data_IF_260874477034
#
_entry.id   IF_260874477034
#
_cell.length_a   1.000
_cell.length_b   1.000
_cell.length_c   1.000
_cell.angle_alpha   90.00
_cell.angle_beta   90.00
_cell.angle_gamma   90.00
#
_symmetry.space_group_name_H-M   'P 1'
#
loop_
_entity.id
_entity.type
_entity.pdbx_description
1 polymer ?
#
# COMPACT_ATOMS: atom_id res chain seq x y z
N UNK A 1 -11.56 -0.83 -22.58
CA UNK A 1 -11.33 -1.72 -21.49
C UNK A 1 -12.49 -2.36 -20.71
N UNK A 2 -12.63 -3.74 -20.17
CA UNK A 2 -13.94 -4.15 -19.71
C UNK A 2 -13.65 -3.67 -18.09
N UNK A 3 -14.81 -3.07 -18.09
CA UNK A 3 -15.09 -2.88 -16.53
C UNK A 3 -15.33 -4.18 -15.72
N UNK A 4 -14.26 -4.05 -14.71
CA UNK A 4 -14.32 -5.20 -13.56
C UNK A 4 -15.81 -4.58 -12.71
N UNK A 5 -16.57 -5.58 -12.73
CA UNK A 5 -17.44 -5.74 -11.55
C UNK A 5 -17.11 -5.26 -10.22
N UNK A 6 -17.53 -3.73 -9.30
CA UNK A 6 -17.87 -3.33 -8.22
C UNK A 6 -18.82 -4.00 -7.32
N UNK A 7 -18.72 -4.52 -6.11
CA UNK A 7 -17.23 -4.31 -5.42
C UNK A 7 -15.82 -5.77 -5.78
N UNK A 8 -14.95 -5.30 -5.71
CA UNK A 8 -13.88 -6.13 -6.42
C UNK A 8 -13.65 -7.27 -5.61
N UNK A 9 -13.96 -7.05 -4.42
CA UNK A 9 -13.68 -8.09 -2.81
C UNK A 9 -15.22 -9.37 -3.31
N UNK A 10 -15.87 -9.10 -3.56
CA UNK A 10 -17.43 -10.14 -3.86
C UNK A 10 -16.65 -10.37 -5.24
N UNK A 11 -16.31 -9.73 -5.61
CA UNK A 11 -16.43 -10.38 -7.50
C UNK A 11 -14.62 -11.56 -7.38
N UNK A 12 -14.01 -11.01 -6.37
CA UNK A 12 -13.02 -12.21 -5.79
C UNK A 12 -13.53 -13.39 -5.16
N UNK A 13 -14.01 -13.10 -4.19
CA UNK A 13 -14.75 -13.99 -3.10
C UNK A 13 -15.68 -15.18 -4.64
N UNK A 14 -16.22 -14.70 -5.49
CA UNK A 14 -17.06 -15.41 -6.16
C UNK A 14 -16.04 -16.34 -7.03
N UNK A 15 -15.21 -16.19 -7.00
CA UNK A 15 -13.57 -17.17 -7.91
C UNK A 15 -13.92 -17.92 -7.00
N UNK A 16 -14.09 -18.47 -5.82
CA UNK A 16 -14.17 -19.88 -5.46
C UNK A 16 -12.83 -20.57 -5.53
N UNK A 17 -11.92 -19.53 -5.47
CA UNK A 17 -10.13 -19.82 -5.54
C UNK A 17 -9.83 -20.75 -4.18
N UNK A 18 -8.99 -21.82 -4.64
CA UNK A 18 -8.26 -22.52 -3.51
C UNK A 18 -7.03 -21.57 -2.46
N UNK A 19 -7.18 -22.09 -1.54
CA UNK A 19 -5.89 -20.80 -1.07
C UNK A 19 -5.00 -20.70 -1.39
N UNK A 20 -4.27 -19.90 -1.26
CA UNK A 20 -3.14 -19.04 -1.89
C UNK A 20 -1.99 -19.78 -1.48
N UNK A 21 -1.07 -20.15 -2.33
CA UNK A 21 0.14 -21.01 -2.47
C UNK A 21 1.43 -19.93 -1.83
N UNK A 22 2.60 -20.62 -1.82
CA UNK A 22 3.50 -19.70 -1.88
C UNK A 22 3.83 -19.61 -3.40
N UNK A 23 4.26 -18.20 -3.57
CA UNK A 23 4.50 -17.67 -4.74
C UNK A 23 6.51 -17.33 -4.89
N UNK A 24 7.16 -17.04 -3.43
CA UNK A 24 8.31 -16.78 -3.27
C UNK A 24 8.39 -15.45 -3.22
N UNK A 25 9.41 -14.96 -2.33
CA UNK A 25 9.71 -13.21 -1.89
C UNK A 25 10.02 -12.88 -3.19
N UNK A 26 10.63 -13.49 -3.81
CA UNK A 26 11.21 -12.70 -5.26
C UNK A 26 10.23 -11.80 -6.30
N UNK A 27 8.31 -12.51 -6.17
CA UNK A 27 7.62 -11.96 -7.30
C UNK A 27 7.33 -10.19 -6.05
N UNK A 28 7.10 -9.99 -5.26
CA UNK A 28 7.70 -9.15 -4.47
C UNK A 28 8.44 -8.12 -4.75
N UNK A 29 9.49 -8.09 -5.47
CA UNK A 29 10.93 -7.31 -5.87
C UNK A 29 9.62 -5.80 -6.30
N UNK A 30 10.55 -4.55 -5.72
CA UNK A 30 10.51 -3.23 -6.81
C UNK A 30 10.58 -3.46 -8.01
N UNK A 31 9.26 -3.02 -8.90
CA UNK A 31 10.31 -3.27 -10.24
C UNK A 31 11.24 -2.41 -10.52
N UNK A 32 12.43 -3.19 -11.25
CA UNK A 32 13.87 -2.74 -11.93
C UNK A 32 13.62 -1.14 -12.85
N UNK A 33 12.71 -0.56 -12.87
CA UNK A 33 12.52 0.70 -14.19
C UNK A 33 13.13 2.23 -12.90
N UNK A 34 13.57 2.56 -13.67
CA UNK A 34 14.54 3.99 -13.43
C UNK A 34 13.70 4.75 -12.56
N UNK A 35 12.43 5.12 -13.05
CA UNK A 35 11.26 6.01 -12.09
C UNK A 35 10.70 4.89 -11.12
N UNK A 36 10.66 3.61 -11.01
CA UNK A 36 10.23 3.42 -9.74
C UNK A 36 11.88 3.20 -8.53
N UNK A 37 13.10 2.82 -9.14
CA UNK A 37 13.76 3.27 -7.66
C UNK A 37 14.38 5.03 -7.37
N UNK A 38 13.72 5.81 -8.83
CA UNK A 38 13.42 7.26 -7.82
C UNK A 38 12.02 7.31 -7.15
N UNK A 39 11.29 6.96 -7.35
CA UNK A 39 10.16 6.65 -6.21
C UNK A 39 10.27 6.05 -4.81
N UNK A 40 10.74 4.90 -5.17
CA UNK A 40 11.49 4.21 -3.91
C UNK A 40 12.26 5.01 -3.13
N UNK A 41 13.35 5.87 -3.25
CA UNK A 41 14.39 6.63 -2.86
C UNK A 41 13.47 7.99 -2.03
N UNK A 42 12.36 8.58 -3.05
CA UNK A 42 11.92 9.33 -3.02
C UNK A 42 11.18 9.21 -1.72
N UNK A 43 10.01 8.18 -1.71
CA UNK A 43 9.17 7.62 -0.42
C UNK A 43 10.50 7.47 0.60
N UNK A 44 11.61 7.10 0.63
CA UNK A 44 12.46 6.56 2.11
C UNK A 44 12.75 7.48 2.64
N UNK A 45 13.17 8.72 1.90
CA UNK A 45 13.13 10.09 2.15
C UNK A 45 12.38 11.07 2.54
N UNK A 46 10.95 10.92 2.24
CA UNK A 46 9.74 11.99 2.29
C UNK A 46 8.85 11.08 3.28
N UNK A 47 8.66 10.01 3.28
CA UNK A 47 7.64 9.55 4.35
C UNK A 47 8.48 9.07 5.07
N UNK A 48 7.85 8.93 6.83
CA UNK A 48 8.42 8.00 7.83
C UNK A 48 8.42 6.75 7.34
N UNK A 49 9.39 6.08 8.13
CA UNK A 49 10.26 4.64 7.77
C UNK A 49 8.82 4.18 8.11
N UNK A 50 7.98 4.05 8.91
CA UNK A 50 6.71 2.99 8.92
C UNK A 50 5.89 3.34 8.25
N UNK A 51 5.63 4.00 7.62
CA UNK A 51 4.53 4.48 6.42
C UNK A 51 5.12 4.02 4.87
N UNK A 52 6.58 4.60 5.04
CA UNK A 52 7.26 4.08 3.84
C UNK A 52 6.72 2.22 3.25
N UNK A 53 7.77 1.88 4.69
CA UNK A 53 7.28 0.71 4.92
C UNK A 53 5.74 -0.14 4.56
N UNK A 54 4.65 0.79 4.82
CA UNK A 54 3.59 0.45 4.84
C UNK A 54 2.57 0.11 3.22
N UNK A 55 3.67 1.38 2.61
CA UNK A 55 3.07 1.63 1.11
C UNK A 55 4.11 0.58 0.19
N UNK A 56 4.91 -0.13 0.84
CA UNK A 56 5.82 -1.58 -0.07
C UNK A 56 5.33 -2.47 0.58
N UNK A 57 4.62 -2.44 1.90
CA UNK A 57 3.95 -4.13 2.36
C UNK A 57 2.10 -3.80 0.86
N UNK A 58 2.35 -2.88 1.20
CA UNK A 58 0.18 -2.92 0.65
C UNK A 58 0.99 -3.01 -1.29
N UNK A 59 1.88 -2.53 -1.72
CA UNK A 59 2.35 -3.17 -3.06
C UNK A 59 2.05 -4.48 -3.42
N UNK A 60 2.51 -5.04 -2.46
CA UNK A 60 2.83 -6.66 -2.55
C UNK A 60 1.62 -7.54 -2.58
N UNK A 61 0.75 -6.81 -1.61
CA UNK A 61 -0.79 -7.39 -1.41
C UNK A 61 -1.38 -7.24 -2.50
N UNK A 62 -1.15 -5.90 -2.96
CA UNK A 62 -2.10 -5.65 -4.43
C UNK A 62 -1.53 -6.45 -5.91
N UNK A 63 -0.35 -6.40 -5.43
CA UNK A 63 0.07 -8.07 -6.39
C UNK A 63 -0.37 -9.54 -6.16
N UNK A 64 -0.52 -9.62 -4.71
CA UNK A 64 -0.89 -10.98 -4.49
C UNK A 64 -2.65 -11.47 -5.14
N UNK A 65 -3.68 -9.94 -5.40
CA UNK A 65 -4.62 -10.14 -5.06
C UNK A 65 -4.66 -10.66 -6.56
N UNK A 66 -4.55 -9.97 -7.34
CA UNK A 66 -4.32 -10.28 -9.33
C UNK A 66 -4.14 -11.77 -9.57
N UNK A 67 -2.66 -12.33 -8.84
CA UNK A 67 -1.93 -13.38 -9.11
C UNK A 67 -3.25 -14.69 -8.08
N UNK A 68 -3.32 -14.33 -6.87
CA UNK A 68 -4.53 -15.21 -6.16
C UNK A 68 -5.79 -15.98 -7.14
N UNK A 69 -6.18 -14.67 -8.17
CA UNK A 69 -7.55 -14.76 -9.03
C UNK A 69 -7.12 -15.25 -10.14
N UNK A 70 -5.60 -15.59 -10.41
CA UNK A 70 -4.93 -15.98 -11.68
C UNK A 70 -5.25 -14.82 -13.21
N UNK A 71 -5.42 -13.38 -12.78
CA UNK A 71 -5.51 -12.32 -13.16
C UNK A 71 -3.84 -11.42 -13.74
N UNK A 72 -3.11 -11.81 -13.26
CA UNK A 72 -1.58 -10.82 -13.44
C UNK A 72 -0.66 -11.54 -14.48
N UNK A 73 -1.57 -13.16 -15.13
CA UNK A 73 -1.03 -13.45 -16.54
C UNK A 73 -1.43 -13.18 -17.92
N UNK A 74 -0.48 -13.42 -19.12
CA UNK A 74 -0.93 -13.11 -20.43
C UNK A 74 -2.14 -12.60 -21.32
N UNK A 75 -3.23 -12.45 -21.48
CA UNK A 75 -3.73 -11.85 -22.27
C UNK A 75 -4.96 -10.74 -20.61
N UNK A 76 -4.99 -11.80 -19.93
CA UNK A 76 -5.30 -11.22 -18.77
C UNK A 76 -5.14 -10.02 -18.01
N UNK A 77 -4.08 -10.41 -17.65
CA UNK A 77 -3.53 -9.16 -17.14
C UNK A 77 -3.32 -7.93 -18.18
N UNK A 78 -3.20 -7.92 -19.62
CA UNK A 78 -3.28 -7.07 -20.26
C UNK A 78 -5.12 -6.33 -20.34
N UNK A 79 -5.84 -7.26 -20.91
CA UNK A 79 -7.08 -6.83 -20.80
C UNK A 79 -7.68 -5.95 -19.19
N UNK A 80 -7.37 -6.28 -18.27
CA UNK A 80 -7.63 -5.46 -17.01
C UNK A 80 -6.60 -4.74 -16.66
N UNK A 81 -5.54 -4.45 -17.16
CA UNK A 81 -4.38 -3.32 -17.41
C UNK A 81 -3.62 -3.39 -15.96
N UNK A 82 -3.12 -4.72 -15.39
CA UNK A 82 -2.73 -5.13 -14.42
C UNK A 82 -0.96 -4.50 -14.69
N UNK A 83 0.06 -3.46 -14.43
CA UNK A 83 1.03 -3.01 -14.48
C UNK A 83 1.90 -3.11 -13.60
N UNK A 84 2.84 -3.86 -13.11
CA UNK A 84 3.46 -3.76 -11.98
C UNK A 84 3.91 -2.85 -11.34
N UNK A 85 4.68 -2.17 -12.51
CA UNK A 85 5.44 -0.46 -12.23
C UNK A 85 3.93 0.42 -12.15
N UNK A 86 2.84 0.31 -12.62
CA UNK A 86 1.91 1.53 -12.00
C UNK A 86 1.19 1.14 -10.79
N UNK A 87 1.21 0.33 -10.35
CA UNK A 87 0.36 -0.35 -9.60
C UNK A 87 1.96 -0.12 -8.11
N UNK A 88 2.83 -0.26 -8.25
CA UNK A 88 3.93 0.17 -7.41
C UNK A 88 4.04 1.86 -7.34
N UNK A 89 3.54 2.58 -8.25
CA UNK A 89 3.78 3.77 -8.09
C UNK A 89 2.87 4.61 -7.55
N UNK A 90 1.46 4.17 -7.72
CA UNK A 90 -0.30 4.57 -7.06
C UNK A 90 0.30 3.98 -5.89
N UNK A 91 0.78 2.45 -5.49
CA UNK A 91 0.57 2.42 -4.14
C UNK A 91 1.85 3.41 -3.22
N UNK A 92 2.99 3.88 -3.41
CA UNK A 92 4.04 4.58 -3.07
C UNK A 92 3.73 5.41 -2.89
N UNK A 93 3.31 6.35 -4.05
CA UNK A 93 2.78 8.09 -4.19
C UNK A 93 1.54 8.39 -3.34
N UNK A 94 0.74 6.93 -3.24
CA UNK A 94 -0.75 7.51 -2.64
C UNK A 94 -1.02 8.16 -0.97
N UNK A 95 0.23 7.17 -0.13
CA UNK A 95 0.52 7.75 0.89
C UNK A 95 1.76 8.75 1.57
N UNK A 96 1.53 9.65 0.36
CA UNK A 96 2.48 10.91 0.37
C UNK A 96 1.68 12.09 1.30
N UNK A 97 -0.13 12.06 1.85
CA UNK A 97 -0.52 12.82 2.77
C UNK A 97 0.17 12.66 4.09
N UNK A 98 1.01 11.45 4.43
CA UNK A 98 1.55 10.71 5.53
C UNK A 98 2.78 12.16 5.97
N UNK A 99 3.60 13.05 5.30
CA UNK A 99 4.31 13.44 5.52
C UNK A 99 3.69 14.93 6.53
N UNK A 100 4.27 14.19 7.89
CA UNK A 100 3.76 15.29 9.17
C UNK A 100 4.36 16.65 9.06
N UNK A 101 5.81 17.10 8.19
CA UNK A 101 5.80 18.38 8.12
C UNK A 101 4.87 18.89 7.35
N UNK A 102 4.76 18.65 6.07
CA UNK A 102 3.46 19.64 5.61
C UNK A 102 2.45 19.41 5.09
N UNK A 103 2.46 18.23 5.49
CA UNK A 103 0.51 18.29 5.34
C UNK A 103 -0.07 18.61 6.67
N UNK A 104 0.31 18.64 8.13
CA UNK A 104 -0.45 19.13 9.12
C UNK A 104 -0.41 20.32 9.29
N UNK A 105 0.59 21.01 8.06
CA UNK A 105 0.43 22.30 8.03
C UNK A 105 -0.92 23.14 7.16
N UNK A 106 -1.42 22.06 6.17
CA UNK A 106 -2.27 21.90 5.08
C UNK A 106 -3.44 21.97 6.17
N UNK A 107 -5.01 22.91 5.38
CA UNK A 107 -5.78 22.94 5.80
C UNK A 107 -6.91 21.44 4.89
N UNK A 108 -6.28 20.81 3.83
CA UNK A 108 -6.70 19.75 3.12
C UNK A 108 -6.24 18.55 4.07
N UNK A 109 -7.45 17.99 3.47
CA UNK A 109 -7.61 16.34 4.30
C UNK A 109 -6.12 15.61 3.90
N UNK A 110 -5.52 14.77 4.22
CA UNK A 110 -4.40 14.44 3.79
C UNK A 110 -4.25 13.36 2.46
N UNK A 111 -5.28 12.97 2.15
CA UNK A 111 -5.53 12.25 0.63
C UNK A 111 -5.49 12.94 -0.58
N UNK A 112 -6.11 14.71 -0.02
CA UNK A 112 -6.13 15.75 -1.14
C UNK A 112 -4.86 16.09 -1.03
N UNK A 113 -4.13 16.36 -0.14
CA UNK A 113 -2.71 17.22 0.19
C UNK A 113 -1.90 16.00 -0.25
N UNK A 114 -1.71 14.83 -0.07
CA UNK A 114 -1.26 13.70 -0.94
C UNK A 114 -1.31 13.37 -2.19
N UNK A 115 -2.84 13.66 -3.10
CA UNK A 115 -2.69 13.68 -4.15
C UNK A 115 -2.01 14.57 -4.99
N UNK A 116 -2.40 15.74 -4.43
CA UNK A 116 -1.59 17.38 -4.98
C UNK A 116 -0.44 16.97 -5.00
N UNK A 117 0.23 16.70 -4.32
CA UNK A 117 1.90 15.97 -3.72
C UNK A 117 2.84 14.96 -4.50
N UNK A 118 1.60 14.08 -4.94
CA UNK A 118 1.75 12.76 -5.89
C UNK A 118 2.22 13.33 -7.42
N UNK A 119 0.98 13.95 -7.68
CA UNK A 119 0.75 14.81 -8.97
C UNK A 119 1.90 15.61 -9.17
N UNK A 120 2.25 16.65 -8.11
CA UNK A 120 3.46 17.33 -8.42
C UNK A 120 4.73 16.79 -8.93
N UNK A 121 5.20 15.73 -7.75
CA UNK A 121 5.98 14.78 -7.95
C UNK A 121 5.73 13.91 -9.41
N UNK A 122 4.77 13.55 -10.00
CA UNK A 122 4.77 12.68 -11.43
C UNK A 122 5.12 13.65 -12.26
N UNK A 123 4.58 14.85 -12.28
CA UNK A 123 4.83 15.94 -13.31
C UNK A 123 6.29 16.13 -13.52
N UNK A 124 7.19 16.22 -12.13
CA UNK A 124 8.65 16.29 -12.47
C UNK A 124 8.93 15.36 -12.90
N UNK A 125 8.47 14.33 -12.87
CA UNK A 125 9.43 12.74 -13.97
C UNK A 125 9.09 12.45 -14.97
N UNK A 126 8.32 13.82 -15.68
CA UNK A 126 7.40 13.82 -17.28
C UNK A 126 8.04 13.08 -17.96
N UNK A 127 9.36 13.64 -18.35
CA UNK A 127 10.17 13.00 -19.25
C UNK A 127 10.78 11.90 -19.00
N UNK A 128 11.00 10.79 -17.69
CA UNK A 128 11.02 9.63 -17.31
C UNK A 128 10.00 8.91 -17.68
N UNK A 129 8.44 9.64 -17.10
CA UNK A 129 7.30 8.83 -17.58
C UNK A 129 7.10 8.39 -19.22
N UNK A 130 7.75 9.55 -20.22
CA UNK A 130 7.09 9.37 -21.74
C UNK A 130 7.96 8.51 -22.19
N UNK A 131 9.72 8.45 -21.61
CA UNK A 131 11.03 7.34 -22.09
C UNK A 131 10.34 6.22 -21.76
N UNK A 132 9.48 5.93 -20.62
CA UNK A 132 8.83 4.53 -20.32
C UNK A 132 7.63 4.09 -20.94
N UNK A 133 7.44 4.94 -21.89
CA UNK A 133 5.84 4.69 -22.20
C UNK A 133 4.72 4.70 -21.67
N UNK A 134 4.76 5.82 -20.22
CA UNK A 134 3.69 5.78 -19.55
C UNK A 134 3.24 7.25 -20.00
N UNK A 135 2.02 7.71 -19.49
CA UNK A 135 1.05 8.17 -19.61
C UNK A 135 0.88 8.80 -17.73
N UNK A 136 1.47 10.34 -17.65
CA UNK A 136 0.80 10.68 -15.98
C UNK A 136 -0.13 10.23 -15.80
N UNK A 137 -1.16 10.79 -16.80
CA UNK A 137 -2.73 10.92 -16.67
C UNK A 137 -3.12 9.39 -15.76
N UNK A 138 -2.37 8.66 -16.23
CA UNK A 138 -2.85 6.93 -16.27
C UNK A 138 -2.39 7.00 -14.62
N UNK A 139 -1.12 7.96 -13.81
CA UNK A 139 -1.12 7.68 -12.35
C UNK A 139 -2.14 8.94 -12.07
N UNK A 140 -2.34 9.97 -12.50
CA UNK A 140 -3.28 10.51 -12.16
C UNK A 140 -5.37 10.23 -12.02
N UNK A 141 -5.55 9.58 -12.65
CA UNK A 141 -6.51 9.18 -12.68
C UNK A 141 -7.48 8.49 -11.37
N UNK A 142 -6.87 8.71 -10.18
CA UNK A 142 -7.65 8.34 -9.16
C UNK A 142 -8.74 9.36 -8.95
N UNK A 143 -8.83 10.01 -9.42
CA UNK A 143 -10.37 11.32 -9.64
C UNK A 143 -11.23 11.07 -10.30
N UNK A 144 -11.64 10.49 -11.40
CA UNK A 144 -12.30 10.12 -12.65
C UNK A 144 -13.65 9.27 -11.73
N UNK A 145 -14.67 9.98 -12.28
CA UNK A 145 -16.01 8.68 -11.98
C UNK A 145 -15.54 7.21 -12.39
N UNK A 146 -14.54 7.12 -13.13
CA UNK A 146 -14.36 5.50 -13.56
C UNK A 146 -13.20 5.12 -13.14
N UNK A 147 -13.21 4.41 -12.02
CA UNK A 147 -12.35 3.93 -10.71
C UNK A 147 -11.48 2.36 -12.01
N UNK A 148 -10.20 2.54 -12.35
CA UNK A 148 -9.51 1.80 -13.06
C UNK A 148 -9.43 0.18 -12.28
N UNK A 149 -9.16 -0.37 -12.74
CA UNK A 149 -8.98 -1.89 -12.06
C UNK A 149 -7.87 -1.25 -11.42
N UNK A 150 -6.55 -0.76 -11.75
CA UNK A 150 -5.29 -0.50 -11.06
C UNK A 150 -5.44 -0.12 -9.65
N UNK A 151 -6.56 1.03 -9.78
CA UNK A 151 -6.67 2.04 -8.78
C UNK A 151 -7.56 1.46 -7.37
N UNK A 152 -8.44 0.67 -7.86
CA UNK A 152 -9.98 -0.88 -7.62
C UNK A 152 -8.62 -1.51 -6.44
N UNK A 153 -7.72 -2.39 -7.12
CA UNK A 153 -6.96 -3.09 -6.37
C UNK A 153 -5.63 -2.23 -5.44
N UNK A 154 -5.34 -0.71 -5.53
CA UNK A 154 -4.83 -0.25 -4.51
C UNK A 154 -5.79 0.25 -3.27
N UNK A 155 -6.79 0.30 -3.60
CA UNK A 155 -8.22 0.61 -2.51
C UNK A 155 -8.09 -0.67 -1.97
N UNK A 156 -8.51 -2.04 -2.35
CA UNK A 156 -8.20 -2.86 -1.74
C UNK A 156 -7.14 -3.49 -0.71
N UNK A 157 -5.89 -2.97 -1.40
CA UNK A 157 -4.75 -3.86 -0.62
C UNK A 157 -4.11 -2.65 0.34
N UNK A 158 -4.73 -1.72 0.35
CA UNK A 158 -4.65 -0.34 1.49
C UNK A 158 -5.36 -1.27 3.10
N UNK A 159 -6.62 -1.92 2.62
CA UNK A 159 -7.35 -2.79 3.19
C UNK A 159 -6.77 -4.03 3.53
N UNK A 160 -5.25 -4.27 3.41
CA UNK A 160 -4.59 -5.88 3.75
C UNK A 160 -3.57 -4.54 4.82
N UNK A 161 -3.25 -3.75 4.82
CA UNK A 161 -2.26 -3.09 5.75
C UNK A 161 -2.76 -2.72 7.09
N UNK A 162 -4.36 -2.77 6.93
CA UNK A 162 -5.58 -2.08 8.05
C UNK A 162 -6.33 -3.51 8.11
N UNK A 163 -6.62 -3.74 9.44
CA UNK A 163 -6.97 -4.87 10.06
C UNK A 163 -6.60 -6.49 9.73
N UNK A 164 -6.20 -6.58 8.43
CA UNK A 164 -6.16 -7.54 8.25
C UNK A 164 -7.04 -8.10 7.34
N UNK A 165 -7.83 -7.38 6.35
CA UNK A 165 -9.16 -7.62 5.95
C UNK A 165 -8.81 -8.58 4.69
N UNK A 166 -7.14 -8.65 4.03
CA UNK A 166 -6.63 -9.36 2.76
C UNK A 166 -6.17 -10.33 2.77
N UNK A 167 -5.66 -10.83 4.30
CA UNK A 167 -5.09 -12.11 4.55
C UNK A 167 -5.32 -13.55 3.58
N UNK A 168 -6.77 -13.50 3.12
CA UNK A 168 -7.60 -14.60 2.56
C UNK A 168 -6.55 -14.44 0.78
N UNK A 169 -5.75 -13.70 0.47
CA UNK A 169 -5.36 -13.79 -0.80
C UNK A 169 -3.74 -13.43 -0.78
N UNK A 170 -3.10 -13.49 0.39
CA UNK A 170 -1.58 -13.37 0.42
C UNK A 170 -1.07 -14.59 1.29
N UNK A 171 -0.65 -16.16 0.83
CA UNK A 171 0.53 -17.25 1.94
C UNK A 171 0.73 -16.31 3.14
N UNK A 172 0.96 -17.44 3.79
CA UNK A 172 1.49 -16.42 5.26
C UNK A 172 2.86 -16.48 5.20
N UNK A 173 3.53 -17.53 4.44
CA UNK A 173 4.85 -17.33 4.39
C UNK A 173 5.41 -16.14 3.71
N UNK A 174 4.77 -15.45 2.58
CA UNK A 174 4.73 -14.51 2.08
C UNK A 174 4.56 -12.96 2.76
N UNK A 175 3.28 -13.17 3.71
CA UNK A 175 2.83 -12.22 4.76
C UNK A 175 4.49 -12.00 5.50
N UNK A 176 4.99 -12.70 6.12
CA UNK A 176 6.10 -12.83 6.62
C UNK A 176 7.31 -12.34 5.49
N UNK A 177 7.46 -13.06 4.80
CA UNK A 177 8.66 -12.63 3.87
C UNK A 177 9.02 -10.97 3.53
N UNK A 178 7.20 -10.37 3.21
CA UNK A 178 7.29 -9.30 3.11
C UNK A 178 7.06 -7.80 4.04
N UNK A 179 6.86 -8.71 5.94
CA UNK A 179 7.21 -8.11 7.02
C UNK A 179 8.18 -7.93 6.85
N UNK A 180 9.29 -9.22 6.81
CA UNK A 180 10.76 -8.95 6.86
C UNK A 180 11.53 -8.33 5.88
N UNK A 181 11.07 -7.94 5.48
CA UNK A 181 11.81 -7.11 3.97
C UNK A 181 11.14 -5.93 4.19
N UNK A 182 10.44 -5.30 4.56
CA UNK A 182 9.52 -4.17 5.02
C UNK A 182 8.65 -4.12 6.43
N UNK A 183 9.72 -3.69 7.58
CA UNK A 183 9.37 -4.10 9.03
C UNK A 183 8.13 -3.23 8.68
N UNK A 184 7.27 -3.45 9.59
CA UNK A 184 5.70 -2.85 10.66
C UNK A 184 6.60 -1.54 11.31
N UNK A 185 7.54 -1.47 11.99
CA UNK A 185 8.19 -0.60 12.90
C UNK A 185 7.35 0.75 13.52
N UNK A 186 6.41 0.20 14.28
CA UNK A 186 5.64 0.77 15.16
C UNK A 186 4.15 1.91 14.12
N UNK A 187 4.34 1.08 13.02
CA UNK A 187 3.09 1.39 12.04
C UNK A 187 1.79 1.75 12.78
N UNK A 188 1.29 0.91 13.55
CA UNK A 188 0.10 1.41 14.24
C UNK A 188 0.12 2.12 15.14
N UNK A 189 1.26 2.72 15.98
CA UNK A 189 1.55 3.81 17.21
C UNK A 189 1.80 5.12 15.80
N UNK A 190 2.16 4.77 14.81
CA UNK A 190 2.89 6.27 14.16
C UNK A 190 0.81 6.27 13.34
N UNK A 191 0.47 5.58 13.01
CA UNK A 191 -0.74 5.87 12.20
C UNK A 191 -1.75 6.57 13.25
N UNK A 192 -2.15 5.74 14.55
CA UNK A 192 -2.80 6.56 15.57
C UNK A 192 -2.88 7.79 15.55
N UNK A 193 -1.30 8.19 16.06
CA UNK A 193 -0.73 9.30 16.07
C UNK A 193 -1.29 10.13 15.61
N UNK A 194 -0.63 9.96 14.46
CA UNK A 194 -1.20 11.28 12.80
C UNK A 194 -2.53 11.39 12.68
N UNK A 195 -3.26 9.87 12.60
CA UNK A 195 -5.05 10.12 12.72
C UNK A 195 -5.13 11.09 13.78
N UNK A 196 -4.97 10.76 15.04
CA UNK A 196 -5.31 11.90 16.30
C UNK A 196 -4.97 13.58 15.65
N UNK A 197 -3.92 13.74 15.19
CA UNK A 197 -3.59 14.81 14.95
C UNK A 197 -3.99 15.52 13.71
N UNK A 198 -4.28 14.72 12.66
CA UNK A 198 -5.11 14.90 11.56
C UNK A 198 -6.88 15.52 11.84
N UNK A 199 -7.48 14.94 12.57
CA UNK A 199 -8.42 15.25 13.48
C UNK A 199 -8.56 16.32 14.11
N UNK A 200 -7.41 16.88 14.99
CA UNK A 200 -6.99 17.99 15.67
C UNK A 200 -7.11 19.00 14.76
N UNK A 201 -6.37 18.98 13.44
CA UNK A 201 -5.69 19.87 12.93
C UNK A 201 -7.20 20.69 11.93
N UNK A 202 -7.53 19.70 11.66
CA UNK A 202 -8.26 19.60 10.20
C UNK A 202 -9.66 18.76 10.77
N UNK A 203 -10.62 19.41 11.46
CA UNK A 203 -11.68 18.68 11.95
C UNK A 203 -12.88 18.28 11.04
N UNK A 204 -12.81 18.50 9.59
CA UNK A 204 -13.97 18.08 8.60
C UNK A 204 -12.65 17.52 7.74
N UNK A 205 -11.77 16.80 8.15
CA UNK A 205 -10.99 16.05 6.98
C UNK A 205 -11.92 14.84 6.38
N UNK A 206 -11.37 13.82 5.15
CA UNK A 206 -12.15 13.00 4.75
C UNK A 206 -11.96 11.81 5.81
N UNK A 207 -10.75 11.70 6.59
CA UNK A 207 -10.46 10.54 7.51
C UNK A 207 -11.46 10.33 8.62
N UNK A 208 -12.01 11.64 9.48
CA UNK A 208 -13.47 11.72 10.05
C UNK A 208 -14.56 9.93 9.72
N UNK A 209 -15.32 10.09 9.18
CA UNK A 209 -15.59 9.10 8.62
C UNK A 209 -15.06 7.93 8.62
N UNK A 210 -13.79 7.33 8.66
CA UNK A 210 -13.01 6.01 9.17
C UNK A 210 -12.52 6.00 10.05
N UNK A 211 -12.37 6.89 11.13
CA UNK A 211 -12.00 6.79 12.83
C UNK A 211 -13.21 5.70 13.35
N UNK A 212 -14.36 5.17 13.42
CA UNK A 212 -15.16 4.56 13.73
C UNK A 212 -14.85 2.61 12.87
N UNK A 213 -14.26 2.73 12.07
CA UNK A 213 -13.85 1.47 11.45
C UNK A 213 -12.40 0.97 11.84
N UNK A 214 -11.29 1.77 12.90
CA UNK A 214 -10.67 1.82 13.61
C UNK A 214 -11.12 1.33 14.78
N UNK A 215 -11.33 0.14 15.82
CA UNK A 215 -12.13 -0.53 16.40
C UNK A 215 -10.42 0.21 17.21
N UNK A 216 -11.00 0.53 18.78
CA UNK A 216 -9.71 1.17 19.65
C UNK A 216 -8.64 0.01 19.92
N UNK A 217 -9.40 -0.86 20.11
CA UNK A 217 -8.22 -2.06 20.32
C UNK A 217 -7.90 -2.38 19.58
N UNK A 218 -7.71 -2.35 17.94
CA UNK A 218 -7.01 -2.54 17.09
C UNK A 218 -5.27 -1.78 17.01
N UNK A 219 -5.41 -0.71 18.00
CA UNK A 219 -4.05 -0.42 18.11
C UNK A 219 -3.82 -0.85 19.28
N UNK A 220 -4.16 -1.49 20.57
CA UNK A 220 -3.92 -1.90 21.69
C UNK A 220 -3.45 -3.45 21.87
N UNK A 221 -3.52 -3.91 20.22
CA UNK A 221 -3.18 -5.37 20.02
C UNK A 221 -1.84 -5.00 19.86
N UNK A 222 -0.97 -5.59 21.30
CA UNK A 222 0.63 -5.62 21.50
C UNK A 222 1.04 -5.61 20.06
N UNK A 223 1.92 -5.43 19.17
CA UNK A 223 1.81 -5.42 17.76
C UNK A 223 2.92 -6.72 18.16
N UNK A 224 1.83 -7.92 17.14
CA UNK A 224 2.18 -9.39 17.25
C UNK A 224 3.74 -9.41 17.77
N UNK A 225 4.28 -9.51 18.51
CA UNK A 225 5.90 -9.38 19.08
C UNK A 225 6.38 -10.84 18.74
N UNK A 226 6.77 -10.29 17.60
CA UNK A 226 7.26 -11.82 16.13
C UNK A 226 8.05 -12.85 17.47
N UNK A 227 7.20 -13.72 16.99
CA UNK A 227 8.25 -14.86 18.12
C UNK A 227 9.44 -14.87 18.09
N UNK A 228 10.19 -14.01 16.67
CA UNK A 228 11.44 -13.50 16.83
C UNK A 228 11.83 -12.23 17.52
N UNK A 229 11.09 -11.52 18.18
CA UNK A 229 11.35 -10.39 19.61
C UNK A 229 11.88 -11.34 20.85
N UNK A 230 11.09 -12.49 21.21
CA UNK A 230 11.33 -13.10 21.81
C UNK A 230 12.25 -14.37 21.82
N UNK A 231 12.53 -14.74 20.22
CA UNK A 231 13.90 -15.44 20.09
C UNK A 231 15.24 -14.86 20.75
N UNK A 232 14.95 -13.10 19.68
CA UNK A 232 15.95 -12.67 19.65
C UNK A 232 16.51 -11.98 21.65
N UNK A 233 15.75 -11.98 22.45
CA UNK A 233 15.78 -11.31 23.24
C UNK A 233 16.33 -13.10 24.12
N UNK A 234 16.08 -14.17 23.96
CA UNK A 234 16.38 -15.07 24.89
C UNK A 234 18.01 -15.62 24.55
N UNK A 235 18.86 -15.23 23.82
CA UNK A 235 20.16 -15.12 23.05
C UNK A 235 20.66 -14.73 23.67
N UNK A 236 20.86 -13.97 25.14
CA UNK A 236 21.66 -12.91 25.74
C UNK A 236 21.91 -14.02 27.13
N UNK A 237 21.41 -14.99 27.88
CA UNK A 237 21.56 -15.32 28.70
C UNK A 237 22.37 -17.27 29.18
N UNK A 238 23.46 -16.95 28.77
CA UNK A 238 24.16 -18.00 29.08
C UNK A 238 25.68 -17.38 29.48
N UNK A 239 25.79 -16.74 31.03
CA UNK A 239 26.71 -16.76 31.49
C UNK A 239 27.42 -17.98 32.08
N UNK A 240 28.60 -17.86 31.21
CA UNK A 240 29.77 -18.61 32.32
C UNK A 240 29.99 -18.12 33.90
#
# INVERSE_FOLDING_TARGET
>A
MSAVPTPLLEHVASLNALPPTPIGAGFFSVPDSAICKKAEAFVGEYLPTWMGNHAFRTYASALAIPNHAGWDGGDKARELGIHRELIFLARVLREMGFDAKDSLKSRMSLELWGGIMARKWILAQEEDLVAAGRSPELLLGGFSSHCNFTLALVVLAAGHGLPGLSNAFVHEDEVKAICDKWPRRGYCAGLSRHTKLELERKPACMFEDFLPLFNSGMFEVDVFESVQSELDNDKGGRKT
#
